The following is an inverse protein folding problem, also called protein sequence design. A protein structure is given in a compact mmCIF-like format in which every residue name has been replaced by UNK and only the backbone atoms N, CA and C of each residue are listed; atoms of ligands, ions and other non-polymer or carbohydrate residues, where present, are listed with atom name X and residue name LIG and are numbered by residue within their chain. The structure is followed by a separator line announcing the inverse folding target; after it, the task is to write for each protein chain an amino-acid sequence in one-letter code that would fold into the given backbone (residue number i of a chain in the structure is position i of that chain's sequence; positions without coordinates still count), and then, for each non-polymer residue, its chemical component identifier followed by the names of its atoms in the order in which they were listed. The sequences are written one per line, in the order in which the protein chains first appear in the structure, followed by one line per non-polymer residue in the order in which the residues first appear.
data_IF_990803080715
#
_entry.id   IF_990803080715
#
_cell.length_a   1.000
_cell.length_b   1.000
_cell.length_c   1.000
_cell.angle_alpha   90.00
_cell.angle_beta   90.00
_cell.angle_gamma   90.00
#
_symmetry.space_group_name_H-M   'P 1'
#
loop_
_entity.id
_entity.type
_entity.pdbx_description
1 polymer ?
#
# COMPACT_ATOMS: atom_id res chain seq x y z
N UNK A 1 -31.20 3.44 7.06
CA UNK A 1 -30.17 2.06 8.09
C UNK A 1 -29.28 1.68 7.24
N UNK A 2 -28.52 0.57 7.49
CA UNK A 2 -27.26 -0.14 7.13
C UNK A 2 -27.87 -0.84 5.37
N UNK A 3 -29.06 -1.53 5.71
CA UNK A 3 -29.72 -2.35 4.85
C UNK A 3 -30.30 -1.12 3.94
N UNK A 4 -30.61 0.06 4.21
CA UNK A 4 -31.20 1.05 2.21
C UNK A 4 -29.57 1.30 1.79
N UNK A 5 -28.80 1.84 2.37
CA UNK A 5 -26.86 2.26 1.86
C UNK A 5 -26.68 1.11 1.19
N UNK A 6 -27.16 0.21 1.83
CA UNK A 6 -26.77 -1.19 1.08
C UNK A 6 -27.69 -1.83 -0.18
N UNK A 7 -28.91 -1.56 0.05
CA UNK A 7 -29.43 -1.67 -1.06
C UNK A 7 -29.23 -0.71 -2.13
N UNK A 8 -28.68 0.55 -1.58
CA UNK A 8 -28.50 2.01 -2.71
C UNK A 8 -26.94 1.49 -3.48
N UNK A 9 -25.88 1.33 -3.07
CA UNK A 9 -24.71 0.45 -3.42
C UNK A 9 -25.17 -0.29 -4.29
N UNK A 10 -26.24 -1.37 -4.47
CA UNK A 10 -26.29 -2.28 -5.01
C UNK A 10 -27.15 -1.84 -6.58
N UNK A 11 -27.48 -0.85 -6.29
CA UNK A 11 -28.48 -0.52 -7.58
C UNK A 11 -27.97 0.76 -8.33
N UNK A 12 -26.96 1.00 -8.08
CA UNK A 12 -26.20 1.85 -9.20
C UNK A 12 -24.47 1.49 -9.81
N UNK A 13 -24.04 0.09 -10.02
CA UNK A 13 -23.05 -0.33 -10.54
C UNK A 13 -22.29 0.68 -11.55
N UNK A 14 -22.79 1.54 -11.87
CA UNK A 14 -22.61 1.98 -13.33
C UNK A 14 -21.75 4.14 -12.70
N UNK A 15 -21.80 4.12 -11.33
CA UNK A 15 -21.52 5.70 -11.14
C UNK A 15 -20.00 5.21 -10.04
N UNK A 16 -19.23 4.20 -10.00
CA UNK A 16 -18.06 4.42 -9.15
C UNK A 16 -17.43 5.99 -9.48
N UNK A 17 -17.03 6.85 -8.08
CA UNK A 17 -16.52 8.29 -7.61
C UNK A 17 -14.92 7.72 -7.85
N UNK A 18 -14.77 9.08 -8.40
CA UNK A 18 -12.99 8.67 -8.76
C UNK A 18 -12.56 8.32 -7.32
N UNK A 19 -12.94 8.75 -6.21
CA UNK A 19 -12.54 8.38 -4.69
C UNK A 19 -12.37 6.53 -4.89
N UNK A 20 -13.79 6.28 -5.38
CA UNK A 20 -14.11 4.82 -4.95
C UNK A 20 -12.92 4.06 -5.94
N UNK A 21 -12.94 4.55 -6.80
CA UNK A 21 -12.10 3.73 -7.90
C UNK A 21 -10.62 3.90 -7.73
N UNK A 22 -10.07 4.79 -7.08
CA UNK A 22 -8.52 5.02 -6.24
C UNK A 22 -8.42 3.99 -5.61
N UNK A 23 -9.62 3.72 -4.41
CA UNK A 23 -9.51 3.01 -3.49
C UNK A 23 -9.33 1.75 -3.91
N UNK A 24 -10.43 1.23 -4.96
CA UNK A 24 -10.36 -0.52 -5.73
C UNK A 24 -8.77 -0.95 -6.20
N UNK A 25 -8.27 0.16 -7.12
CA UNK A 25 -6.92 0.24 -7.79
C UNK A 25 -5.71 -0.17 -6.89
N UNK A 26 -5.93 0.80 -5.57
CA UNK A 26 -4.79 0.88 -4.67
C UNK A 26 -5.07 -0.60 -3.97
N UNK A 27 -5.77 -1.09 -3.68
CA UNK A 27 -5.95 -2.39 -3.05
C UNK A 27 -5.81 -3.18 -3.76
N UNK A 28 -6.12 -3.32 -4.75
CA UNK A 28 -5.50 -4.25 -6.16
C UNK A 28 -4.11 -4.16 -6.15
N UNK A 29 -3.42 -2.83 -5.95
CA UNK A 29 -2.15 -2.59 -6.30
C UNK A 29 -1.17 -3.43 -4.81
N UNK A 30 -1.71 -2.89 -3.32
CA UNK A 30 -1.24 -3.60 -2.54
C UNK A 30 -1.67 -5.42 -2.56
N UNK A 31 -2.37 -5.72 -3.14
CA UNK A 31 -2.55 -7.50 -3.24
C UNK A 31 -1.38 -7.85 -4.16
N UNK A 32 -1.38 -7.39 -4.93
CA UNK A 32 0.36 -7.83 -6.26
C UNK A 32 1.73 -7.04 -5.09
N UNK A 33 1.61 -5.86 -4.46
CA UNK A 33 2.70 -5.95 -4.32
C UNK A 33 3.02 -6.61 -2.43
N UNK A 34 2.13 -7.17 -2.12
CA UNK A 34 2.17 -8.11 -1.13
C UNK A 34 2.36 -9.42 -0.97
N UNK A 35 2.38 -9.99 -2.69
CA UNK A 35 2.58 -11.08 -3.29
C UNK A 35 4.09 -10.99 -4.03
N UNK A 36 4.79 -9.74 -4.05
CA UNK A 36 5.97 -9.46 -4.81
C UNK A 36 6.80 -9.31 -3.16
N UNK A 37 6.61 -8.74 -2.35
CA UNK A 37 7.18 -8.85 -0.83
C UNK A 37 7.23 -10.00 -0.44
N UNK A 38 6.70 -11.35 -0.89
CA UNK A 38 7.48 -12.78 -0.28
C UNK A 38 8.39 -12.97 -1.25
N UNK A 39 8.86 -12.19 -2.30
CA UNK A 39 9.94 -12.78 -3.26
C UNK A 39 11.10 -11.98 -2.35
N UNK A 40 10.97 -11.02 -1.16
CA UNK A 40 12.06 -10.11 -0.65
C UNK A 40 13.01 -11.07 0.47
N UNK A 41 12.26 -12.75 0.25
CA UNK A 41 13.14 -13.27 1.16
C UNK A 41 13.85 -14.70 -0.10
N UNK A 42 13.67 -14.40 -0.63
CA UNK A 42 14.01 -14.76 -1.83
C UNK A 42 15.32 -14.01 -2.32
N UNK A 43 15.00 -13.20 -3.06
CA UNK A 43 16.18 -12.04 -3.52
C UNK A 43 17.10 -11.52 -2.44
N UNK A 44 17.05 -12.06 -1.38
CA UNK A 44 18.07 -11.31 -0.05
C UNK A 44 19.47 -11.02 -0.90
N UNK A 45 20.20 -10.21 0.04
CA UNK A 45 21.50 -9.39 -0.29
C UNK A 45 22.46 -10.43 -0.22
N UNK A 46 22.63 -11.94 -0.70
CA UNK A 46 23.46 -12.76 -0.78
C UNK A 46 24.32 -12.60 -1.65
N UNK A 47 25.45 -12.89 -1.60
CA UNK A 47 26.77 -13.15 -2.30
C UNK A 47 26.63 -14.03 -3.53
N UNK A 48 27.24 -13.62 -4.45
CA UNK A 48 27.21 -14.84 -5.40
C UNK A 48 27.61 -16.05 -5.63
N UNK A 49 28.53 -16.31 -4.65
CA UNK A 49 28.94 -17.23 -4.21
C UNK A 49 28.94 -17.33 -2.24
N UNK A 50 28.60 -18.71 -1.85
CA UNK A 50 28.87 -19.17 -0.93
C UNK A 50 30.66 -19.04 -0.23
N UNK A 51 30.76 -17.70 0.67
CA UNK A 51 32.26 -17.25 0.50
C UNK A 51 33.03 -16.25 -0.28
N UNK A 52 32.17 -15.75 -1.19
CA UNK A 52 32.67 -14.29 -2.07
C UNK A 52 32.80 -13.11 -0.25
N UNK A 53 33.92 -12.89 -0.40
CA UNK A 53 34.45 -11.63 0.27
C UNK A 53 34.27 -10.71 -0.41
N UNK A 54 33.94 -10.48 -1.81
CA UNK A 54 32.99 -9.13 -2.66
C UNK A 54 31.65 -8.61 -2.42
N UNK A 55 31.53 -9.38 -1.38
CA UNK A 55 30.45 -8.60 -0.46
C UNK A 55 29.16 -8.64 -1.13
N UNK A 56 27.85 -8.55 -0.93
CA UNK A 56 26.50 -8.51 -1.62
C UNK A 56 26.82 -7.25 -2.61
N UNK A 57 26.02 -8.36 -3.64
CA UNK A 57 25.60 -7.92 -4.86
C UNK A 57 24.97 -6.67 -5.06
N UNK A 58 25.10 -5.02 -5.32
CA UNK A 58 24.76 -3.78 -5.05
C UNK A 58 23.21 -4.16 -5.90
N UNK A 59 23.38 -4.77 -6.74
CA UNK A 59 21.89 -4.92 -7.60
C UNK A 59 20.76 -5.64 -7.14
N UNK A 60 21.26 -6.70 -5.89
CA UNK A 60 20.45 -7.41 -4.79
C UNK A 60 19.41 -6.12 -4.15
N UNK A 61 20.32 -5.57 -3.71
CA UNK A 61 19.73 -4.11 -2.49
C UNK A 61 18.77 -3.61 -2.88
N UNK A 62 19.34 -2.87 -4.83
CA UNK A 62 18.38 -1.88 -5.35
C UNK A 62 17.44 -2.44 -6.09
N UNK A 63 17.40 -3.98 -6.09
CA UNK A 63 15.83 -4.50 -5.80
C UNK A 63 15.04 -4.80 -4.39
N UNK A 64 15.78 -5.05 -3.75
CA UNK A 64 15.35 -5.37 -2.61
C UNK A 64 14.80 -4.38 -1.97
N UNK A 65 15.15 -3.24 -1.74
CA UNK A 65 14.79 -1.72 -1.39
C UNK A 65 14.04 -1.07 -2.28
N UNK A 66 13.73 -1.36 -4.09
CA UNK A 66 12.95 -1.58 -4.79
C UNK A 66 11.57 -2.47 -3.89
N UNK A 67 11.46 -3.42 -4.11
CA UNK A 67 10.44 -4.02 -3.64
C UNK A 67 9.67 -3.50 -2.03
N UNK A 68 10.39 -3.36 -1.13
CA UNK A 68 10.38 -2.89 0.15
C UNK A 68 9.48 -1.33 -0.40
N UNK A 69 10.10 -0.29 -0.78
CA UNK A 69 8.90 0.89 -1.61
C UNK A 69 8.30 0.71 -1.89
N UNK A 70 7.78 -0.58 -2.97
CA UNK A 70 6.92 -0.66 -3.56
C UNK A 70 5.75 -0.93 -2.71
N UNK A 71 6.29 -2.53 -1.96
CA UNK A 71 5.15 -2.56 -0.94
C UNK A 71 4.19 -1.52 0.12
N UNK A 72 5.44 -0.83 0.52
CA UNK A 72 5.39 0.44 1.69
C UNK A 72 4.04 1.40 0.81
N UNK A 73 4.50 1.58 -0.51
CA UNK A 73 3.74 2.79 -1.11
C UNK A 73 2.60 1.99 -1.19
N UNK A 74 1.96 1.01 -2.14
CA UNK A 74 0.94 0.02 -2.18
C UNK A 74 0.25 0.04 -0.47
N UNK A 75 0.85 0.12 0.60
CA UNK A 75 0.28 -0.29 1.86
C UNK A 75 -0.71 1.15 1.86
N UNK A 76 0.63 2.25 2.13
CA UNK A 76 -0.08 3.59 2.43
C UNK A 76 -1.32 4.19 1.42
N UNK A 77 -1.01 3.72 0.28
CA UNK A 77 -2.30 4.20 -0.65
C UNK A 77 -3.35 3.30 -0.93
N UNK A 78 -3.08 1.74 -0.18
CA UNK A 78 -4.74 1.53 -0.15
C UNK A 78 -5.19 2.40 1.44
N UNK A 79 -4.88 2.42 2.41
CA UNK A 79 -5.07 3.63 3.77
C UNK A 79 -5.74 4.65 2.83
N UNK A 80 -4.61 5.45 2.35
CA UNK A 80 -5.22 7.26 1.69
C UNK A 80 -6.55 6.31 0.84
N UNK A 81 -6.51 5.92 0.27
CA UNK A 81 -7.79 5.23 -0.60
C UNK A 81 -8.94 4.98 0.13
N UNK A 82 -8.86 4.07 1.13
CA UNK A 82 -10.01 3.70 1.71
C UNK A 82 -10.29 5.21 2.63
N UNK A 83 -9.34 5.90 3.25
CA UNK A 83 -9.62 6.97 3.72
C UNK A 83 -10.44 8.27 2.94
N UNK A 84 -10.28 8.51 1.86
CA UNK A 84 -10.90 9.32 1.14
C UNK A 84 -11.74 8.51 0.08
N UNK A 85 -12.12 7.53 -0.16
CA UNK A 85 -13.78 7.20 -0.31
C UNK A 85 -14.38 6.79 0.78
N UNK A 86 -14.03 6.97 2.28
CA UNK A 86 -15.51 6.95 3.30
C UNK A 86 -15.29 8.62 3.41
N UNK A 87 -14.11 9.38 2.90
CA UNK A 87 -14.09 10.83 3.32
C UNK A 87 -15.13 12.09 2.61
N UNK A 88 -15.29 11.26 0.62
CA UNK A 88 -15.94 11.99 -0.30
C UNK A 88 -16.99 11.06 -0.63
N UNK A 89 -17.07 9.74 0.23
CA UNK A 89 -18.64 9.14 -0.01
C UNK A 89 -19.50 9.66 0.75
N UNK A 90 -20.79 9.04 0.98
CA UNK A 90 -22.07 8.59 1.82
C UNK A 90 -22.15 8.74 4.09
N UNK A 91 -20.33 8.48 3.82
CA UNK A 91 -20.30 7.97 5.24
C UNK A 91 -19.32 9.00 5.67
N UNK A 92 -19.06 10.00 5.45
CA UNK A 92 -18.38 11.23 5.64
C UNK A 92 -18.16 11.48 7.34
N UNK A 93 -19.50 11.16 7.85
CA UNK A 93 -19.72 12.01 9.47
C UNK A 93 -19.11 10.87 9.96
N UNK A 94 -18.78 9.43 9.62
CA UNK A 94 -17.61 8.67 10.74
C UNK A 94 -16.23 8.89 10.85
N UNK A 95 -15.78 10.14 9.58
CA UNK A 95 -14.65 10.56 9.93
C UNK A 95 -14.29 11.58 10.36
N UNK A 96 -13.43 11.25 11.96
CA UNK A 96 -12.73 12.23 13.02
C UNK A 96 -11.80 12.49 12.58
N UNK A 97 -11.52 13.62 13.54
CA UNK A 97 -9.84 13.85 13.42
C UNK A 97 -8.67 12.96 13.95
N UNK A 98 -8.81 11.95 14.45
CA UNK A 98 -7.91 10.89 14.55
C UNK A 98 -7.45 10.60 13.19
N UNK A 99 -8.32 9.96 12.16
CA UNK A 99 -8.32 9.55 11.20
C UNK A 99 -7.87 10.11 11.00
N UNK A 100 -7.61 11.73 10.35
CA UNK A 100 -7.38 12.22 9.39
C UNK A 100 -6.07 12.79 9.79
N UNK A 101 -5.69 12.67 11.16
CA UNK A 101 -4.34 12.94 12.14
C UNK A 101 -3.40 11.69 11.62
N UNK A 102 -3.47 10.05 11.44
CA UNK A 102 -3.51 8.85 11.68
C UNK A 102 -2.49 8.87 9.49
N UNK A 103 -3.57 9.52 8.77
CA UNK A 103 -3.43 9.37 7.27
C UNK A 103 -2.25 10.05 7.46
N UNK A 104 -2.03 11.34 7.95
CA UNK A 104 -1.11 12.46 7.49
C UNK A 104 0.50 11.63 8.66
N UNK A 105 0.11 11.27 9.62
CA UNK A 105 1.58 10.66 10.06
C UNK A 105 1.94 9.98 9.45
N UNK A 106 1.32 8.55 8.76
CA UNK A 106 1.17 7.42 8.18
C UNK A 106 2.25 8.41 7.01
N UNK A 107 1.58 9.16 6.67
CA UNK A 107 2.11 9.72 5.04
C UNK A 107 3.63 10.30 5.45
N UNK A 108 3.84 11.32 6.11
CA UNK A 108 5.02 11.80 7.15
C UNK A 108 5.81 10.25 6.95
N UNK A 109 5.95 9.59 7.65
CA UNK A 109 6.47 8.64 7.83
C UNK A 109 7.15 7.31 6.82
N UNK A 110 5.65 7.39 6.30
CA UNK A 110 6.01 6.60 5.01
C UNK A 110 7.52 7.64 3.85
N UNK A 111 6.92 8.76 4.09
CA UNK A 111 7.83 9.47 3.22
C UNK A 111 9.15 9.94 3.65
N UNK A 112 9.34 9.45 5.04
CA UNK A 112 10.64 9.95 5.80
C UNK A 112 12.11 8.47 5.33
N UNK A 113 10.21 7.22 5.30
CA UNK A 113 11.09 5.94 5.44
C UNK A 113 11.53 6.15 3.81
N UNK A 114 11.07 6.19 2.92
CA UNK A 114 11.38 6.60 1.20
C UNK A 114 12.82 6.99 1.18
N UNK A 115 12.94 8.28 1.85
CA UNK A 115 13.62 9.50 1.73
C UNK A 115 15.04 8.67 2.26
N UNK A 116 15.16 8.29 3.58
CA UNK A 116 16.14 7.98 4.11
C UNK A 116 16.80 6.85 3.08
N UNK A 117 15.78 5.57 2.90
CA UNK A 117 16.27 4.41 2.07
C UNK A 117 16.65 4.55 0.61
N UNK A 118 16.28 5.52 -0.24
CA UNK A 118 16.74 5.95 -1.81
C UNK A 118 18.01 7.13 -1.16
N UNK A 119 18.19 7.65 -0.34
CA UNK A 119 19.36 8.46 0.14
C UNK A 119 20.34 7.51 0.64
N UNK A 120 20.56 6.54 1.23
CA UNK A 120 21.47 5.70 1.40
C UNK A 120 21.75 5.15 0.17
N UNK A 121 20.76 4.36 -0.71
CA UNK A 121 20.92 3.83 -1.95
C UNK A 121 21.71 4.67 -3.17
N UNK A 122 21.43 6.03 -3.05
CA UNK A 122 22.02 6.90 -4.17
C UNK A 122 23.32 6.39 -3.34
N UNK A 123 23.61 6.73 -2.30
CA UNK A 123 25.15 7.38 -2.04
C UNK A 123 26.21 6.15 -1.58
N UNK A 124 25.34 4.60 -1.53
CA UNK A 124 26.23 3.72 -1.45
C UNK A 124 27.62 3.39 -2.19
N UNK A 125 28.58 3.55 -1.39
CA UNK A 125 30.07 2.84 -2.02
C UNK A 125 30.16 1.85 -1.49
N UNK A 126 30.99 0.90 -2.38
CA UNK A 126 31.30 -0.15 -1.80
C UNK A 126 32.58 -0.27 -0.80
N UNK A 127 32.15 -1.02 0.32
CA UNK A 127 33.61 -0.70 1.42
C UNK A 127 33.85 0.49 2.19
N UNK A 128 32.65 1.24 2.42
CA UNK A 128 32.59 2.33 3.12
C UNK A 128 31.11 2.11 4.23
N UNK A 129 31.18 2.49 5.50
CA UNK A 129 30.11 3.26 5.92
C UNK A 129 28.70 3.54 5.01
N UNK A 130 27.14 3.49 5.62
CA UNK A 130 26.59 3.66 5.28
C UNK A 130 26.50 5.27 5.23
N UNK A 131 26.16 5.95 4.33
CA UNK A 131 25.71 7.28 4.02
C UNK A 131 24.91 8.02 5.00
N UNK A 132 23.92 7.70 5.76
CA UNK A 132 23.16 7.83 6.55
C UNK A 132 23.80 6.97 7.76
N UNK A 133 23.96 7.24 9.24
CA UNK A 133 23.66 6.26 10.71
C UNK A 133 22.60 5.62 10.47
N UNK A 134 22.79 4.25 10.65
CA UNK A 134 22.05 3.11 10.96
C UNK A 134 21.16 3.77 11.79
N UNK A 135 20.72 4.90 12.97
CA UNK A 135 19.94 5.09 13.45
C UNK A 135 18.60 5.71 12.92
N UNK A 136 18.89 6.77 11.50
CA UNK A 136 18.41 7.32 10.90
C UNK A 136 17.23 5.96 9.86
N UNK A 137 17.33 4.88 9.35
CA UNK A 137 16.65 3.84 9.09
C UNK A 137 15.95 3.26 10.07
N UNK A 138 16.50 2.61 11.11
CA UNK A 138 15.78 1.76 12.63
C UNK A 138 14.85 2.96 12.24
N UNK A 139 15.05 4.25 12.76
CA UNK A 139 13.96 5.01 13.43
C UNK A 139 12.33 5.00 11.97
N UNK A 140 13.05 5.05 11.06
CA UNK A 140 12.31 5.22 9.99
C UNK A 140 11.47 3.98 9.60
N UNK A 141 12.03 3.06 9.84
CA UNK A 141 11.09 1.45 10.36
C UNK A 141 10.40 0.97 11.45
N UNK A 142 10.71 1.68 13.06
CA UNK A 142 9.84 1.60 13.92
C UNK A 142 8.40 2.61 13.78
N UNK A 143 8.87 3.83 13.24
CA UNK A 143 7.68 4.65 13.41
C UNK A 143 6.60 4.14 11.67
N UNK A 144 7.19 3.74 11.15
CA UNK A 144 5.98 2.86 9.98
C UNK A 144 5.73 1.49 10.22
N UNK A 145 6.49 0.73 10.94
CA UNK A 145 5.82 0.23 11.54
C UNK A 145 4.45 0.24 12.58
N UNK A 146 5.04 1.21 13.49
CA UNK A 146 3.59 1.27 14.51
C UNK A 146 2.42 1.97 13.92
N UNK A 147 2.93 2.58 12.52
CA UNK A 147 1.82 3.12 11.42
C UNK A 147 0.50 2.39 11.37
N UNK A 148 1.61 0.67 10.23
CA UNK A 148 1.18 -0.82 9.84
C UNK A 148 0.09 -1.83 10.88
N UNK A 149 0.70 -1.57 12.29
CA UNK A 149 0.27 -2.52 13.66
C UNK A 149 -0.81 -1.32 14.34
N UNK A 150 -1.00 -0.16 13.41
CA UNK A 150 -2.14 0.85 14.14
C UNK A 150 -3.27 0.93 12.89
N UNK A 151 -3.22 0.41 12.23
CA UNK A 151 -3.85 0.71 10.77
C UNK A 151 -5.63 0.08 10.96
N UNK A 152 -5.62 -0.66 12.11
CA UNK A 152 -7.05 -1.24 12.23
C UNK A 152 -7.77 -0.54 13.24
N UNK A 153 -7.22 0.21 14.01
CA UNK A 153 -7.64 1.01 15.34
C UNK A 153 -7.73 2.66 15.03
N UNK A 154 -7.32 3.03 13.82
CA UNK A 154 -7.22 4.22 13.01
C UNK A 154 -7.99 4.72 11.97
N UNK A 155 -7.82 3.27 11.18
CA UNK A 155 -8.60 3.67 9.89
C UNK A 155 -10.50 3.42 10.03
N UNK A 156 -11.18 4.19 9.42
CA UNK A 156 -13.09 4.02 9.04
C UNK A 156 -12.59 2.45 8.84
N UNK A 157 -13.97 1.91 9.09
CA UNK A 157 -14.09 0.47 8.72
C UNK A 157 -14.24 0.94 7.16
N UNK A 158 -13.94 -0.55 7.07
CA UNK A 158 -13.81 -0.91 5.29
C UNK A 158 -15.48 -0.93 5.10
N UNK A 159 -15.97 -0.31 3.74
CA UNK A 159 -17.19 -0.98 3.66
C UNK A 159 -16.87 -2.44 2.55
N UNK A 160 -18.12 -2.94 3.01
CA UNK A 160 -17.95 -4.46 2.47
C UNK A 160 -18.21 -4.85 1.65
N UNK A 161 -16.94 -5.11 0.71
CA UNK A 161 -16.69 -5.58 -0.60
C UNK A 161 -17.71 -6.63 -1.00
N UNK A 162 -18.98 -5.92 -2.04
CA UNK A 162 -19.66 -7.11 -2.47
C UNK A 162 -18.96 -7.49 -3.92
N UNK A 163 -18.73 -8.49 -4.07
CA UNK A 163 -18.13 -9.23 -5.34
C UNK A 163 -19.70 -10.04 -5.58
N UNK A 164 -20.40 -9.47 -6.33
CA UNK A 164 -21.64 -9.97 -7.07
C UNK A 164 -21.47 -10.87 -8.10
N UNK A 165 -20.98 -12.37 -7.67
CA UNK A 165 -21.22 -13.39 -9.19
C UNK A 165 -22.25 -13.21 -10.36
N UNK A 166 -22.74 -11.86 -10.79
CA UNK A 166 -23.63 -11.90 -11.59
C UNK A 166 -23.28 -13.33 -13.24
N UNK A 167 -24.02 -14.22 -13.21
CA UNK A 167 -23.54 -14.72 -14.94
C UNK A 167 -24.37 -14.40 -15.61
N UNK A 168 -23.84 -13.58 -16.40
CA UNK A 168 -24.64 -12.88 -17.52
C UNK A 168 -25.30 -14.06 -18.17
N UNK A 169 -26.39 -13.49 -18.35
CA UNK A 169 -26.96 -14.21 -19.87
C UNK A 169 -26.10 -14.28 -21.07
N UNK A 170 -26.62 -15.29 -22.14
CA UNK A 170 -25.99 -14.88 -23.58
C UNK A 170 -26.76 -13.27 -24.35
N UNK A 171 -28.36 -13.36 -23.67
CA UNK A 171 -29.27 -11.94 -24.13
C UNK A 171 -28.29 -10.61 -23.82
N UNK A 172 -27.62 -10.88 -22.17
CA UNK A 172 -27.18 -9.50 -21.34
C UNK A 172 -25.85 -9.13 -22.24
N UNK A 173 -25.12 -10.36 -22.45
CA UNK A 173 -23.75 -10.25 -22.79
C UNK A 173 -24.09 -9.62 -24.47
N UNK A 174 -24.77 -10.00 -25.11
CA UNK A 174 -25.25 -9.23 -26.78
C UNK A 174 -25.93 -7.76 -26.54
N UNK A 175 -26.19 -7.35 -25.40
CA UNK A 175 -26.74 -6.33 -25.14
C UNK A 175 -25.67 -5.01 -25.23
N UNK A 176 -24.73 -5.44 -24.16
CA UNK A 176 -23.18 -4.51 -23.55
C UNK A 176 -22.25 -4.61 -24.62
N UNK A 177 -22.10 -5.38 -26.02
CA UNK A 177 -21.46 -5.45 -26.98
C UNK A 177 -22.12 -4.53 -27.85
N UNK A 178 -22.96 -4.94 -28.12
CA UNK A 178 -23.95 -3.58 -29.69
C UNK A 178 -24.21 -2.62 -28.80
#
# INVERSE_FOLDING_TARGET
SILEQTRALLLNPLRCTPAEKFAKWTSVFLAYSSSLWLLLWLLGPHAEHPGDDDGPIVRNWFIHTGIFVTYGSASYLAVLGNFLEVFYGPRSDVIGTKNKAFVIVYGISFGYLVFVYIYDLVFYEFGREPALPPFFTQFADFFWMACVTTITTFLPQEPPLKVNTTVLTDEEMQKLVN
#
